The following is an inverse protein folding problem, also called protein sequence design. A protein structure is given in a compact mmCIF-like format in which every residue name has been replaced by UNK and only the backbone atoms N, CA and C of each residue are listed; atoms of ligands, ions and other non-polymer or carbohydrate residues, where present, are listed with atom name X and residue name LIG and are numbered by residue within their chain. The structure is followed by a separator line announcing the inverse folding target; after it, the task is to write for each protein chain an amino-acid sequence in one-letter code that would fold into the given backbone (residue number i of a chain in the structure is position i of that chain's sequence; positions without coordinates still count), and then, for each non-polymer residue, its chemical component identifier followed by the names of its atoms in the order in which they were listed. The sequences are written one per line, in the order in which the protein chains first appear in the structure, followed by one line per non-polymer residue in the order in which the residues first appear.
data_IF_983204071126
#
_entry.id   IF_983204071126
#
_cell.length_a   1.000
_cell.length_b   1.000
_cell.length_c   1.000
_cell.angle_alpha   90.00
_cell.angle_beta   90.00
_cell.angle_gamma   90.00
#
_symmetry.space_group_name_H-M   'P 1'
#
loop_
_entity.id
_entity.type
_entity.pdbx_description
1 polymer ?
#
# COMPACT_ATOMS: atom_id res chain seq x y z
N UNK A 1 -46.52 47.74 -70.74
CA UNK A 1 -46.67 47.18 -72.38
C UNK A 1 -45.44 46.01 -72.77
N UNK A 2 -46.52 45.28 -73.16
CA UNK A 2 -46.18 44.15 -73.88
C UNK A 2 -45.00 42.54 -73.10
N UNK A 3 -46.14 42.00 -72.45
CA UNK A 3 -46.52 40.76 -72.93
C UNK A 3 -45.07 39.27 -73.69
N UNK A 4 -45.44 38.53 -73.55
CA UNK A 4 -45.24 37.04 -74.18
C UNK A 4 -43.44 36.69 -74.13
N UNK A 5 -43.07 35.53 -73.71
CA UNK A 5 -43.63 34.32 -73.74
C UNK A 5 -43.01 33.55 -74.83
N UNK A 6 -42.03 32.76 -74.84
CA UNK A 6 -41.72 31.09 -75.38
C UNK A 6 -40.89 30.70 -75.19
N UNK A 7 -40.93 29.24 -74.62
CA UNK A 7 -40.03 27.93 -75.00
C UNK A 7 -38.36 27.69 -74.58
N UNK A 8 -37.93 26.55 -74.23
CA UNK A 8 -36.83 25.57 -74.10
C UNK A 8 -36.61 25.31 -75.47
N UNK A 9 -35.31 25.07 -75.72
CA UNK A 9 -35.42 23.51 -75.56
C UNK A 9 -33.64 22.90 -75.44
N UNK A 10 -33.47 21.72 -74.73
CA UNK A 10 -32.54 20.66 -74.56
C UNK A 10 -30.98 21.13 -74.55
N UNK A 11 -30.38 21.30 -73.17
CA UNK A 11 -29.01 21.10 -73.03
C UNK A 11 -28.68 19.39 -72.47
N UNK A 12 -28.20 18.50 -73.56
CA UNK A 12 -27.20 17.48 -73.15
C UNK A 12 -27.10 17.14 -72.02
N UNK A 13 -26.88 16.17 -71.60
CA UNK A 13 -26.18 15.29 -70.06
C UNK A 13 -24.60 15.55 -70.59
N UNK A 14 -23.75 15.93 -69.62
CA UNK A 14 -22.66 15.60 -69.10
C UNK A 14 -22.53 15.24 -68.09
N UNK A 15 -22.46 13.75 -67.73
CA UNK A 15 -22.22 13.65 -66.34
C UNK A 15 -20.89 14.00 -66.25
N UNK A 16 -20.06 14.70 -65.27
CA UNK A 16 -19.21 15.10 -64.65
C UNK A 16 -19.14 14.57 -63.43
N UNK A 17 -18.61 13.18 -62.86
CA UNK A 17 -18.33 12.69 -61.87
C UNK A 17 -17.83 13.46 -61.28
N UNK A 18 -18.33 13.88 -59.77
CA UNK A 18 -17.22 14.70 -58.33
C UNK A 18 -16.84 14.11 -57.81
N UNK A 19 -15.90 13.29 -58.08
CA UNK A 19 -14.97 12.52 -57.32
C UNK A 19 -15.23 13.00 -55.68
N UNK A 20 -16.13 13.05 -54.96
CA UNK A 20 -16.01 13.10 -53.56
C UNK A 20 -14.58 12.15 -52.95
N UNK A 21 -13.98 12.89 -52.59
CA UNK A 21 -12.38 12.66 -51.77
C UNK A 21 -12.46 12.89 -51.07
N UNK A 22 -13.20 11.88 -49.95
CA UNK A 22 -13.67 11.25 -48.21
C UNK A 22 -11.98 11.11 -48.04
N UNK A 23 -11.16 12.16 -47.69
CA UNK A 23 -10.12 12.16 -47.27
C UNK A 23 -10.75 11.24 -45.75
N UNK A 24 -10.47 9.79 -45.30
CA UNK A 24 -10.57 9.35 -44.35
C UNK A 24 -9.08 9.73 -43.62
N UNK A 25 -9.07 10.95 -42.53
CA UNK A 25 -8.75 10.80 -41.59
C UNK A 25 -8.72 9.96 -40.56
N UNK A 26 -7.47 8.53 -40.49
CA UNK A 26 -7.17 7.77 -39.95
C UNK A 26 -6.82 8.29 -38.46
N UNK A 27 -7.52 9.11 -37.89
CA UNK A 27 -6.85 9.01 -36.33
C UNK A 27 -5.83 8.16 -35.54
N UNK A 28 -5.26 7.98 -35.79
CA UNK A 28 -4.38 6.94 -34.63
C UNK A 28 -5.16 7.09 -33.65
N UNK A 29 -5.57 5.53 -32.68
CA UNK A 29 -6.02 5.16 -31.85
C UNK A 29 -4.58 5.18 -31.00
N UNK A 30 -4.81 6.70 -30.14
CA UNK A 30 -4.54 6.84 -28.98
C UNK A 30 -4.64 5.36 -27.76
N UNK A 31 -4.53 4.33 -28.28
CA UNK A 31 -3.96 3.46 -26.98
C UNK A 31 -3.45 4.41 -26.65
N UNK A 32 -4.07 4.35 -25.02
CA UNK A 32 -3.46 5.07 -23.86
C UNK A 32 -2.72 3.71 -23.49
N UNK A 33 -1.33 3.76 -23.33
CA UNK A 33 -0.44 3.48 -22.89
C UNK A 33 0.42 4.48 -21.96
N UNK A 34 -0.69 4.21 -20.82
CA UNK A 34 -0.62 4.95 -20.08
C UNK A 34 0.00 3.54 -19.34
N UNK A 35 1.02 3.05 -19.30
CA UNK A 35 1.80 1.85 -18.77
C UNK A 35 0.69 0.98 -17.61
N UNK A 36 0.44 -0.22 -18.02
CA UNK A 36 0.19 -0.89 -17.00
C UNK A 36 0.73 -1.27 -15.80
N UNK A 37 -0.01 -0.22 -14.69
CA UNK A 37 0.47 -0.09 -13.65
C UNK A 37 0.32 -1.37 -12.95
N UNK A 38 1.94 -2.16 -12.81
CA UNK A 38 2.46 -3.13 -12.40
C UNK A 38 1.36 -3.82 -11.47
N UNK A 39 0.35 -4.68 -11.90
CA UNK A 39 -0.24 -5.68 -11.58
C UNK A 39 0.72 -6.37 -9.64
N UNK A 40 1.43 -6.00 -9.47
CA UNK A 40 2.49 -6.72 -8.88
C UNK A 40 2.62 -6.46 -7.43
N UNK A 41 1.34 -5.59 -7.03
CA UNK A 41 1.29 -5.29 -5.95
C UNK A 41 0.58 -6.24 -5.30
N UNK A 42 0.78 -6.76 -3.49
CA UNK A 42 -0.09 -7.66 -3.20
C UNK A 42 -1.50 -7.04 -2.80
N UNK A 43 -1.79 -5.97 -2.06
CA UNK A 43 -2.82 -5.09 -1.78
C UNK A 43 -3.30 -3.78 -2.74
N UNK A 44 -4.03 -3.68 -2.94
CA UNK A 44 -4.46 -2.10 -3.09
C UNK A 44 -5.51 -1.60 -2.73
N UNK A 45 -4.92 0.04 -2.23
CA UNK A 45 -6.00 1.00 -2.17
C UNK A 45 -7.08 0.69 -2.42
N UNK A 46 -8.75 0.30 -1.22
CA UNK A 46 -10.12 0.42 -1.74
C UNK A 46 -10.47 1.15 -2.64
N UNK A 47 -9.93 2.68 -2.20
CA UNK A 47 -10.80 3.66 -2.63
C UNK A 47 -9.76 4.71 -4.05
N UNK A 48 -10.27 5.69 -4.08
CA UNK A 48 -8.95 6.66 -4.79
C UNK A 48 -9.79 7.69 -4.02
N UNK A 49 -9.34 8.87 -2.95
CA UNK A 49 -9.90 9.52 -1.63
C UNK A 49 -8.45 9.93 -1.30
N UNK A 50 -8.62 9.80 0.20
CA UNK A 50 -7.45 10.79 0.66
C UNK A 50 -7.70 10.20 2.57
N UNK A 51 -6.36 9.73 3.07
CA UNK A 51 -6.11 9.34 4.43
C UNK A 51 -6.80 10.08 5.48
N UNK A 52 -8.51 9.88 6.42
CA UNK A 52 -8.51 10.94 7.60
C UNK A 52 -8.25 10.53 8.34
N UNK A 53 -8.14 9.11 8.68
CA UNK A 53 -7.52 8.53 10.02
C UNK A 53 -6.52 7.15 9.89
N UNK A 54 -5.90 7.50 10.96
CA UNK A 54 -3.90 5.78 10.76
C UNK A 54 -4.40 5.10 11.20
N UNK A 55 -3.98 4.02 11.44
CA UNK A 55 -3.81 3.01 12.01
C UNK A 55 -3.06 3.40 13.72
N UNK A 56 -2.90 4.19 13.77
CA UNK A 56 -2.30 4.41 15.18
C UNK A 56 -3.52 5.42 15.73
N UNK A 57 -4.05 6.07 15.30
CA UNK A 57 -4.97 6.82 15.33
C UNK A 57 -5.43 6.58 16.69
N UNK A 58 -5.74 7.35 18.01
CA UNK A 58 -6.49 7.24 18.86
C UNK A 58 -7.94 7.83 19.28
N UNK A 59 -8.83 6.54 19.23
CA UNK A 59 -10.08 7.31 19.18
C UNK A 59 -10.63 7.22 20.88
N UNK A 60 -11.79 7.92 20.82
CA UNK A 60 -12.71 7.90 22.37
C UNK A 60 -11.54 8.67 23.22
N UNK A 61 -10.60 9.52 23.26
CA UNK A 61 -9.80 10.45 23.87
C UNK A 61 -8.99 9.57 24.32
N UNK A 62 -8.36 8.90 23.49
CA UNK A 62 -7.00 8.40 23.73
C UNK A 62 -7.04 6.96 24.17
N UNK A 63 -8.42 6.12 24.43
CA UNK A 63 -8.58 5.00 24.99
C UNK A 63 -8.46 3.75 23.85
N UNK A 64 -8.67 3.76 22.95
CA UNK A 64 -9.23 2.76 21.55
C UNK A 64 -7.82 3.16 20.34
N UNK A 65 -7.25 3.11 20.14
CA UNK A 65 -6.32 2.47 18.67
C UNK A 65 -7.31 2.38 17.79
N UNK A 66 -7.45 2.83 16.43
CA UNK A 66 -7.68 2.46 15.28
C UNK A 66 -6.97 1.45 14.36
N UNK A 67 -7.57 0.25 14.33
CA UNK A 67 -6.43 -0.72 13.58
C UNK A 67 -6.46 -1.17 12.23
N UNK A 68 -6.75 0.41 11.50
CA UNK A 68 -6.91 -0.05 10.20
C UNK A 68 -6.79 1.48 9.65
N UNK A 69 -7.14 1.76 8.42
CA UNK A 69 -7.18 3.76 7.79
C UNK A 69 -8.55 3.90 7.54
N UNK A 70 -9.27 5.09 7.78
CA UNK A 70 -10.08 5.47 7.33
C UNK A 70 -9.60 6.52 6.28
N UNK A 71 -10.57 6.82 5.26
CA UNK A 71 -10.29 7.03 3.95
C UNK A 71 -11.28 7.99 2.97
N UNK A 72 -11.12 9.19 2.96
CA UNK A 72 -12.75 9.63 3.07
C UNK A 72 -12.66 10.28 1.54
N UNK A 73 -14.40 10.18 0.85
CA UNK A 73 -15.01 10.36 -0.27
C UNK A 73 -16.64 10.40 -0.32
N UNK A 74 -17.05 10.85 -1.31
CA UNK A 74 -18.34 11.11 -1.77
C UNK A 74 -19.09 9.26 -0.99
N UNK A 75 -20.13 10.09 -0.92
CA UNK A 75 -21.27 8.88 -0.25
C UNK A 75 -21.86 8.23 -1.69
N UNK A 76 -21.48 6.82 -2.36
CA UNK A 76 -21.96 6.21 -3.45
C UNK A 76 -20.85 6.12 -4.29
N UNK A 77 -19.58 6.97 -3.89
CA UNK A 77 -18.31 6.56 -4.62
C UNK A 77 -17.95 4.54 -4.64
N UNK A 78 -17.55 4.47 -5.31
CA UNK A 78 -17.08 3.08 -5.37
C UNK A 78 -15.76 2.62 -4.49
N UNK A 79 -16.36 1.57 -3.70
CA UNK A 79 -15.27 0.83 -2.71
C UNK A 79 -14.51 -0.39 -3.58
N UNK A 80 -13.51 -0.65 -4.03
CA UNK A 80 -12.98 -1.81 -4.34
C UNK A 80 -12.23 -3.23 -3.83
N UNK A 81 -12.22 -4.19 -4.14
CA UNK A 81 -11.36 -5.50 -3.43
C UNK A 81 -9.71 -4.91 -3.82
N UNK A 82 -9.39 -5.22 -2.97
CA UNK A 82 -7.96 -4.74 -2.58
C UNK A 82 -7.18 -6.08 -2.93
N UNK A 83 -7.86 -7.10 -2.58
CA UNK A 83 -7.16 -8.10 -3.87
C UNK A 83 -7.83 -9.26 -3.87
N UNK A 84 -7.67 -10.10 -5.07
CA UNK A 84 -8.61 -11.25 -5.21
C UNK A 84 -8.59 -12.09 -4.01
N UNK A 85 -9.33 -12.76 -3.55
CA UNK A 85 -10.45 -13.74 -2.38
C UNK A 85 -12.03 -13.73 -3.05
N UNK A 86 -12.01 -14.62 -1.58
CA UNK A 86 -13.92 -15.15 -1.45
C UNK A 86 -14.24 -13.92 0.13
N UNK A 87 -15.90 -13.87 -0.23
CA UNK A 87 -16.22 -12.83 0.67
C UNK A 87 -16.86 -13.86 1.31
N UNK A 88 -16.06 -13.32 2.50
CA UNK A 88 -16.58 -14.38 3.94
C UNK A 88 -17.35 -13.72 4.99
N UNK A 89 -17.72 -12.24 4.68
CA UNK A 89 -18.73 -11.29 5.32
C UNK A 89 -19.15 -10.44 4.38
N UNK A 90 -20.85 -10.29 3.96
CA UNK A 90 -21.16 -9.26 3.33
C UNK A 90 -22.95 -8.88 4.57
N UNK A 91 -22.94 -7.90 5.33
CA UNK A 91 -23.40 -8.02 6.18
C UNK A 91 -23.84 -6.68 7.03
N UNK A 92 -24.88 -6.32 7.66
CA UNK A 92 -24.94 -5.27 8.66
C UNK A 92 -23.99 -5.90 10.25
N UNK A 93 -23.19 -4.64 10.89
CA UNK A 93 -23.38 -4.96 12.31
C UNK A 93 -22.59 -3.48 12.77
N UNK A 94 -23.45 -3.72 13.85
CA UNK A 94 -23.20 -2.51 15.12
C UNK A 94 -21.38 -1.68 14.99
N UNK A 95 -21.65 -0.53 15.20
CA UNK A 95 -20.09 -0.24 15.33
C UNK A 95 -19.27 0.13 13.88
N UNK A 96 -19.19 -1.31 12.99
CA UNK A 96 -19.27 -1.18 11.38
C UNK A 96 -19.73 -1.03 10.52
N UNK A 97 -21.17 -0.75 10.47
CA UNK A 97 -21.93 -0.61 9.33
C UNK A 97 -22.18 -1.80 8.37
N UNK A 98 -22.92 -1.67 7.03
CA UNK A 98 -22.66 -2.05 6.57
C UNK A 98 -21.16 -2.81 6.05
N UNK A 99 -20.47 -3.85 5.76
CA UNK A 99 -19.52 -4.38 5.41
C UNK A 99 -19.08 -5.65 4.74
N UNK A 100 -18.09 -5.47 3.94
CA UNK A 100 -17.18 -6.43 3.04
C UNK A 100 -16.32 -6.98 4.20
N UNK A 101 -16.12 -8.41 4.29
CA UNK A 101 -14.96 -8.91 4.18
C UNK A 101 -14.40 -10.43 3.79
N UNK A 102 -13.20 -9.91 2.75
CA UNK A 102 -12.87 -10.95 2.08
C UNK A 102 -11.70 -12.14 2.69
N UNK A 103 -11.68 -12.92 2.25
CA UNK A 103 -10.51 -13.72 2.65
C UNK A 103 -9.54 -13.94 1.66
N UNK A 104 -8.25 -14.00 2.18
CA UNK A 104 -7.49 -14.48 0.78
C UNK A 104 -6.20 -15.57 1.36
N UNK A 105 -5.43 -15.80 0.61
CA UNK A 105 -3.99 -16.66 0.65
C UNK A 105 -3.33 -16.61 2.37
N UNK A 106 -2.63 -17.32 2.84
CA UNK A 106 -1.63 -16.84 3.57
C UNK A 106 -2.81 -16.93 5.11
N UNK A 107 -3.55 -16.69 4.81
CA UNK A 107 -4.73 -16.13 6.54
C UNK A 107 -4.96 -15.23 6.44
N UNK A 108 -4.83 -13.99 5.30
CA UNK A 108 -4.93 -12.83 4.99
C UNK A 108 -6.68 -12.44 5.14
N UNK A 109 -7.07 -11.34 5.52
CA UNK A 109 -8.84 -10.91 5.34
C UNK A 109 -8.21 -9.45 5.67
N UNK A 110 -9.18 -8.95 4.35
CA UNK A 110 -9.47 -7.65 3.87
C UNK A 110 -10.61 -6.88 4.54
N UNK A 111 -11.34 -5.54 5.24
CA UNK A 111 -12.89 -5.43 5.70
C UNK A 111 -12.45 -4.19 5.18
N UNK A 112 -14.00 -3.90 4.61
CA UNK A 112 -14.40 -2.84 3.86
C UNK A 112 -15.67 -2.50 4.49
N UNK A 113 -15.57 -1.33 5.47
CA UNK A 113 -17.00 -1.17 6.51
C UNK A 113 -17.09 0.36 6.27
N UNK A 114 -18.65 0.75 7.00
CA UNK A 114 -19.39 2.14 6.77
C UNK A 114 -20.29 2.19 5.37
N UNK A 115 -20.25 1.18 4.67
CA UNK A 115 -21.00 1.08 3.36
C UNK A 115 -22.04 1.82 3.18
N UNK A 116 -22.62 1.25 2.02
CA UNK A 116 -24.01 2.12 1.66
C UNK A 116 -24.78 0.50 1.74
N UNK A 117 -26.03 0.21 1.93
CA UNK A 117 -27.07 -1.39 2.27
C UNK A 117 -26.69 -1.93 1.32
N UNK A 118 -26.57 -1.17 0.09
CA UNK A 118 -26.90 -2.62 -1.25
C UNK A 118 -25.67 -2.72 -1.58
N UNK A 119 -24.63 -3.05 -1.20
CA UNK A 119 -23.31 -4.39 -1.46
C UNK A 119 -23.24 -5.05 -2.81
N UNK A 120 -22.63 -4.60 -3.32
CA UNK A 120 -22.44 -5.49 -5.05
C UNK A 120 -22.12 -6.85 -4.65
N UNK A 121 -21.68 -7.30 -3.51
CA UNK A 121 -21.44 -8.73 -3.54
C UNK A 121 -21.93 -9.77 -2.25
N UNK A 122 -22.09 -10.91 -1.77
CA UNK A 122 -23.14 -11.73 -1.11
C UNK A 122 -21.68 -12.50 -0.41
N UNK A 123 -22.08 -13.41 0.25
CA UNK A 123 -21.14 -14.13 1.25
C UNK A 123 -20.53 -15.30 0.10
N UNK A 124 -19.51 -15.89 -0.38
CA UNK A 124 -18.92 -17.25 -1.03
C UNK A 124 -18.94 -16.83 -2.52
N UNK A 125 -18.68 -15.24 -2.71
CA UNK A 125 -18.48 -15.05 -4.21
C UNK A 125 -16.98 -15.16 -4.29
N UNK A 126 -16.48 -15.32 -5.16
CA UNK A 126 -15.17 -14.87 -5.33
C UNK A 126 -15.13 -13.34 -6.43
N UNK A 127 -14.11 -12.74 -5.59
CA UNK A 127 -13.90 -11.57 -6.65
C UNK A 127 -12.36 -11.64 -7.02
N UNK A 128 -12.23 -10.27 -7.95
CA UNK A 128 -10.85 -10.00 -8.43
C UNK A 128 -10.46 -8.85 -7.68
N UNK A 129 -9.04 -8.37 -7.73
CA UNK A 129 -8.66 -7.23 -7.08
C UNK A 129 -8.94 -6.28 -8.46
N UNK A 130 -9.01 -4.94 -7.19
CA UNK A 130 -10.16 -3.94 -8.38
C UNK A 130 -11.26 -4.00 -8.47
N UNK A 131 -12.18 -5.57 -8.11
CA UNK A 131 -13.69 -5.59 -8.85
C UNK A 131 -14.55 -4.83 -7.70
N UNK A 132 -15.55 -3.86 -8.16
CA UNK A 132 -16.54 -3.43 -7.72
C UNK A 132 -17.25 -4.12 -6.86
N UNK A 133 -17.14 -3.72 -5.27
CA UNK A 133 -17.92 -4.40 -4.24
C UNK A 133 -18.68 -4.06 -3.02
N UNK A 134 -18.68 -2.71 -3.24
CA UNK A 134 -19.87 -1.84 -2.53
C UNK A 134 -19.49 -0.51 -2.50
N UNK A 135 -20.56 0.41 -2.16
CA UNK A 135 -20.35 1.72 -2.76
C UNK A 135 -20.19 2.73 -0.92
N UNK A 136 -19.29 4.07 -1.19
CA UNK A 136 -19.10 4.71 0.19
C UNK A 136 -20.28 4.74 0.66
N UNK A 137 -20.37 4.59 2.37
CA UNK A 137 -21.41 4.87 3.14
C UNK A 137 -21.62 5.85 4.42
N UNK A 138 -22.55 5.80 4.89
CA UNK A 138 -22.12 6.82 6.05
C UNK A 138 -23.12 5.44 7.52
N UNK A 139 -23.05 4.32 7.59
CA UNK A 139 -23.82 3.51 8.30
C UNK A 139 -22.92 2.90 9.40
N UNK A 140 -23.89 2.25 10.03
CA UNK A 140 -22.49 2.13 11.44
C UNK A 140 -22.67 2.65 13.25
N UNK A 141 -22.84 4.08 12.65
CA UNK A 141 -22.56 5.16 13.68
C UNK A 141 -21.88 6.64 13.49
N UNK A 142 -21.67 6.43 12.22
CA UNK A 142 -20.57 7.86 11.81
C UNK A 142 -21.29 8.90 11.28
N UNK A 143 -21.08 10.25 11.16
CA UNK A 143 -21.49 10.63 10.53
C UNK A 143 -21.21 11.93 9.23
N UNK A 144 -19.81 11.21 9.09
CA UNK A 144 -19.26 11.70 8.05
C UNK A 144 -18.47 10.17 7.02
N UNK A 145 -18.73 10.53 5.46
CA UNK A 145 -18.74 9.34 4.73
C UNK A 145 -17.11 9.21 4.20
N UNK A 146 -16.81 8.17 4.68
CA UNK A 146 -16.06 7.47 4.52
C UNK A 146 -15.84 6.02 4.51
N UNK A 147 -14.79 5.14 3.82
CA UNK A 147 -14.31 3.76 4.13
C UNK A 147 -13.83 3.51 5.94
N UNK A 148 -14.07 2.66 6.25
CA UNK A 148 -12.86 1.97 6.90
C UNK A 148 -12.41 0.66 6.39
N UNK A 149 -11.04 0.76 6.63
CA UNK A 149 -10.08 0.06 6.28
C UNK A 149 -8.92 -1.21 6.89
N UNK A 150 -9.64 -2.41 7.25
CA UNK A 150 -8.58 -3.24 7.83
C UNK A 150 -7.96 -4.31 6.98
N UNK A 151 -6.50 -5.05 7.13
CA UNK A 151 -5.92 -5.99 6.88
C UNK A 151 -5.94 -6.86 8.10
N UNK A 152 -5.92 -8.07 7.96
CA UNK A 152 -5.73 -8.94 9.37
C UNK A 152 -5.11 -10.27 8.70
N UNK A 153 -4.08 -10.94 9.75
CA UNK A 153 -3.06 -12.21 9.07
C UNK A 153 -4.08 -13.45 10.25
N UNK A 154 -4.26 -14.30 10.02
CA UNK A 154 -4.55 -15.33 11.28
C UNK A 154 -5.21 -14.07 12.63
N UNK A 155 -6.17 -13.31 12.73
CA UNK A 155 -6.75 -13.05 13.67
C UNK A 155 -6.23 -11.48 14.32
N UNK A 156 -5.13 -11.26 13.29
CA UNK A 156 -4.44 -10.07 14.53
C UNK A 156 -3.73 -8.95 12.98
N UNK A 157 -3.99 -7.78 13.22
CA UNK A 157 -4.45 -6.78 12.61
C UNK A 157 -3.21 -6.02 12.26
N UNK A 158 -2.73 -5.92 10.93
CA UNK A 158 -1.86 -5.48 9.85
C UNK A 158 -1.41 -3.90 10.13
N UNK A 159 -0.31 -3.82 10.31
CA UNK A 159 -0.18 -2.57 10.15
C UNK A 159 -0.35 -1.67 8.26
N UNK A 160 -1.07 -1.01 8.48
CA UNK A 160 -1.51 -0.56 7.30
C UNK A 160 -0.56 0.56 6.75
N UNK A 161 0.55 1.19 6.02
CA UNK A 161 1.21 2.17 6.23
C UNK A 161 0.69 3.48 5.41
N UNK A 162 0.49 4.71 5.90
CA UNK A 162 -0.19 5.93 5.37
C UNK A 162 -0.63 7.33 6.37
N UNK A 163 -0.05 8.48 6.28
CA UNK A 163 -0.43 9.28 6.77
C UNK A 163 -1.82 10.26 6.64
N UNK A 164 -1.91 11.38 7.65
CA UNK A 164 -2.88 11.62 7.89
C UNK A 164 -3.04 12.74 6.35
N UNK A 165 -4.02 12.85 5.63
CA UNK A 165 -3.91 13.45 4.69
C UNK A 165 -3.25 12.89 3.01
N UNK A 166 -2.54 12.11 2.97
CA UNK A 166 -2.38 10.61 1.96
C UNK A 166 -3.36 11.26 0.97
N UNK A 167 -2.82 11.02 -0.28
CA UNK A 167 -3.74 10.62 -1.76
C UNK A 167 -3.20 9.31 -1.90
N UNK A 168 -4.53 8.52 -1.88
CA UNK A 168 -4.41 6.67 -2.22
C UNK A 168 -5.46 7.05 -3.48
N UNK A 169 -4.88 5.77 -4.41
CA UNK A 169 -5.70 5.50 -5.69
C UNK A 169 -6.01 3.77 -5.50
N UNK A 170 -7.29 3.51 -6.26
CA UNK A 170 -7.30 2.08 -5.79
C UNK A 170 -6.69 1.18 -6.75
N UNK A 171 -6.24 1.87 -7.89
CA UNK A 171 -5.37 1.59 -8.30
C UNK A 171 -3.53 1.28 -7.85
N UNK A 172 -3.43 1.95 -6.93
CA UNK A 172 -1.79 1.82 -6.69
C UNK A 172 -1.93 0.89 -5.31
N UNK A 173 -1.12 0.00 -5.48
CA UNK A 173 -0.27 -0.70 -4.05
C UNK A 173 -0.44 -0.15 -3.04
N UNK A 174 -0.89 -0.61 -1.78
CA UNK A 174 -0.54 -0.70 -0.78
C UNK A 174 1.10 -0.84 -0.25
N UNK A 175 2.08 0.81 -0.30
CA UNK A 175 3.39 0.71 -0.13
C UNK A 175 3.76 -0.31 1.39
N UNK A 176 3.50 -1.64 1.64
CA UNK A 176 3.77 -2.86 2.18
C UNK A 176 3.75 -3.98 1.38
N UNK A 177 4.85 -4.91 1.70
CA UNK A 177 4.90 -6.42 1.74
C UNK A 177 3.61 -7.07 2.62
N UNK A 178 3.07 -8.58 1.49
CA UNK A 178 2.21 -9.07 2.82
C UNK A 178 3.02 -10.54 2.38
N UNK A 179 3.50 -10.81 3.43
CA UNK A 179 4.58 -12.58 3.13
C UNK A 179 2.98 -13.62 2.92
N UNK A 180 3.95 -14.42 1.99
CA UNK A 180 3.18 -15.72 1.57
C UNK A 180 1.77 -15.56 0.89
N UNK A 181 1.66 -14.58 0.05
CA UNK A 181 0.83 -14.12 -0.97
C UNK A 181 1.35 -14.64 -2.48
N UNK A 182 0.43 -15.65 -3.01
CA UNK A 182 0.91 -15.92 -4.42
C UNK A 182 0.93 -14.75 -5.75
N UNK A 183 1.55 -14.62 -6.26
CA UNK A 183 2.32 -13.04 -7.19
C UNK A 183 2.77 -12.14 -6.47
N UNK A 184 3.39 -11.90 -5.54
CA UNK A 184 4.52 -11.22 -4.51
C UNK A 184 5.51 -11.88 -5.05
N UNK A 185 6.30 -11.39 -5.88
CA UNK A 185 7.65 -11.71 -6.14
C UNK A 185 8.29 -12.75 -5.91
N UNK A 186 8.07 -12.83 -4.89
CA UNK A 186 9.04 -13.97 -3.43
C UNK A 186 8.61 -14.78 -3.39
N UNK A 187 8.88 -16.13 -4.40
CA UNK A 187 8.20 -17.67 -3.45
C UNK A 187 9.78 -17.98 -4.35
N UNK A 188 10.30 -18.85 -2.73
CA UNK A 188 11.49 -19.44 -2.91
C UNK A 188 12.60 -19.73 -1.71
N UNK A 189 12.73 -18.45 -0.95
CA UNK A 189 14.15 -18.09 -0.19
C UNK A 189 13.92 -18.58 1.38
N UNK A 190 14.83 -18.64 1.85
CA UNK A 190 14.96 -19.51 3.62
C UNK A 190 13.94 -18.41 3.90
N UNK A 191 12.44 -19.17 5.03
CA UNK A 191 11.51 -18.43 6.40
C UNK A 191 12.62 -17.47 7.09
N UNK A 192 12.92 -16.56 6.79
CA UNK A 192 13.68 -15.83 7.49
C UNK A 192 12.50 -15.22 9.05
N UNK A 193 13.37 -15.07 9.84
CA UNK A 193 11.97 -14.81 11.32
C UNK A 193 12.32 -13.36 12.00
N UNK A 194 11.11 -12.89 12.43
CA UNK A 194 11.68 -11.55 12.71
C UNK A 194 12.28 -12.36 14.10
N UNK A 195 13.37 -11.58 14.77
CA UNK A 195 14.45 -11.87 15.78
C UNK A 195 13.95 -11.19 17.15
N UNK A 196 14.55 -11.55 18.27
CA UNK A 196 13.89 -10.84 19.67
C UNK A 196 15.51 -9.55 19.85
N UNK A 197 15.03 -8.59 20.55
CA UNK A 197 16.66 -7.72 20.69
C UNK A 197 15.56 -7.12 22.29
N UNK A 198 16.47 -6.78 23.28
CA UNK A 198 15.82 -6.32 24.81
C UNK A 198 17.71 -6.01 25.05
N UNK A 199 17.68 -5.14 26.49
CA UNK A 199 18.28 -4.80 27.21
C UNK A 199 19.60 -5.43 27.14
N UNK A 200 20.49 -4.87 27.16
CA UNK A 200 21.89 -5.55 26.86
C UNK A 200 22.11 -6.09 25.71
N UNK A 201 21.34 -6.38 24.52
CA UNK A 201 22.24 -6.76 23.10
C UNK A 201 22.26 -5.71 22.18
N UNK A 202 23.61 -5.86 21.58
CA UNK A 202 24.36 -4.71 20.27
C UNK A 202 24.65 -5.69 18.92
N UNK A 203 24.67 -4.82 18.13
CA UNK A 203 24.84 -4.78 17.03
C UNK A 203 24.39 -4.15 15.50
N UNK A 204 24.47 -4.67 14.43
CA UNK A 204 23.90 -3.83 13.26
C UNK A 204 22.23 -4.22 13.41
N UNK A 205 21.81 -4.67 13.74
CA UNK A 205 20.45 -4.90 13.83
C UNK A 205 19.84 -3.55 15.11
N UNK A 206 20.45 -3.54 15.99
CA UNK A 206 20.11 -2.86 17.09
C UNK A 206 20.58 -1.13 16.35
N UNK A 207 21.71 -0.47 15.90
CA UNK A 207 21.31 0.37 14.69
C UNK A 207 20.01 0.14 13.99
N UNK A 208 19.84 -0.89 13.39
CA UNK A 208 18.55 -0.69 12.73
C UNK A 208 17.12 -0.39 13.15
N UNK A 209 17.57 -1.27 14.46
CA UNK A 209 16.00 -0.65 15.48
C UNK A 209 16.37 0.98 16.25
N UNK A 210 17.40 1.37 16.48
CA UNK A 210 17.55 2.73 16.44
C UNK A 210 17.29 3.73 15.40
N UNK A 211 17.75 3.17 14.09
CA UNK A 211 16.96 4.38 12.93
C UNK A 211 15.80 4.22 13.17
N UNK A 212 15.08 2.75 12.87
CA UNK A 212 13.69 2.47 13.09
C UNK A 212 12.53 3.29 14.05
N UNK A 213 13.46 3.12 15.23
CA UNK A 213 12.81 4.53 16.11
C UNK A 213 12.56 5.95 16.12
N UNK A 214 14.04 6.32 15.05
CA UNK A 214 13.67 7.73 15.39
C UNK A 214 12.60 8.09 13.74
N UNK A 215 12.44 7.17 12.91
CA UNK A 215 11.46 7.84 11.39
C UNK A 215 10.54 7.27 12.38
N UNK A 216 9.99 6.57 13.25
CA UNK A 216 8.38 6.75 14.09
C UNK A 216 8.42 7.91 14.97
N UNK A 217 9.50 8.96 15.02
CA UNK A 217 9.64 10.22 15.21
C UNK A 217 10.33 10.00 16.86
N UNK A 218 10.96 9.00 17.78
CA UNK A 218 11.56 8.73 18.83
C UNK A 218 13.06 8.50 19.06
N UNK A 219 13.24 10.26 19.18
CA UNK A 219 14.77 10.60 18.95
C UNK A 219 15.52 10.11 20.29
N UNK A 220 16.46 9.78 19.05
CA UNK A 220 17.90 8.84 20.48
C UNK A 220 19.46 10.00 20.69
N UNK A 221 19.57 10.03 21.55
CA UNK A 221 21.01 11.15 21.69
C UNK A 221 21.87 10.55 20.81
N UNK A 222 22.05 8.60 20.35
CA UNK A 222 23.35 8.03 20.02
C UNK A 222 22.83 7.32 19.23
N UNK A 223 23.48 6.92 17.74
CA UNK A 223 23.25 5.27 17.27
C UNK A 223 25.02 4.81 17.36
N UNK A 224 24.21 3.93 18.48
CA UNK A 224 25.87 3.21 18.73
C UNK A 224 25.64 1.81 18.65
N UNK A 225 24.49 1.20 18.12
CA UNK A 225 24.44 -0.26 18.22
C UNK A 225 23.90 -1.00 19.40
N UNK A 226 23.81 -0.31 20.66
CA UNK A 226 23.82 -0.92 21.73
C UNK A 226 21.96 -0.71 22.40
N UNK A 227 21.43 -1.56 22.62
CA UNK A 227 20.33 -1.63 23.42
C UNK A 227 20.49 -1.33 24.50
N UNK A 228 20.27 -0.45 25.27
CA UNK A 228 20.47 0.34 26.30
C UNK A 228 19.18 0.80 27.27
N UNK A 229 19.62 1.41 28.01
CA UNK A 229 17.86 1.93 28.84
C UNK A 229 17.10 3.24 27.93
N UNK A 230 17.83 4.26 26.98
CA UNK A 230 17.32 5.01 26.37
C UNK A 230 16.46 3.83 25.29
N UNK A 231 17.24 3.16 24.53
CA UNK A 231 16.32 2.17 23.78
C UNK A 231 15.28 1.39 24.00
N UNK A 232 15.47 0.98 24.93
CA UNK A 232 14.33 0.50 25.68
C UNK A 232 13.43 1.13 26.35
N UNK A 233 13.18 2.21 26.46
CA UNK A 233 12.30 3.38 27.02
C UNK A 233 11.68 3.75 25.68
N UNK A 234 12.43 4.03 24.49
CA UNK A 234 11.94 4.12 23.31
C UNK A 234 11.13 2.84 22.82
N UNK A 235 11.51 1.83 22.62
CA UNK A 235 10.36 0.73 22.42
C UNK A 235 9.39 0.68 23.27
N UNK A 236 9.42 1.23 24.75
CA UNK A 236 8.31 0.74 25.66
C UNK A 236 7.34 1.87 25.32
N UNK A 237 7.72 3.22 24.70
CA UNK A 237 6.74 4.32 24.35
C UNK A 237 6.25 3.98 22.94
N UNK A 238 6.95 3.04 22.01
CA UNK A 238 6.47 2.69 20.84
C UNK A 238 5.32 1.23 20.57
N UNK A 239 5.49 0.61 21.71
CA UNK A 239 4.98 -0.19 21.90
C UNK A 239 3.70 0.27 22.73
N UNK A 240 3.65 1.18 23.53
CA UNK A 240 2.45 1.92 24.18
C UNK A 240 1.58 2.36 23.10
N UNK A 241 1.80 3.23 22.38
CA UNK A 241 1.82 3.99 21.19
C UNK A 241 0.95 3.53 20.17
N UNK A 242 1.35 2.07 19.63
CA UNK A 242 0.55 0.94 19.15
C UNK A 242 -0.30 0.16 19.80
N UNK A 243 -0.29 0.23 21.11
CA UNK A 243 -1.04 -0.40 21.80
C UNK A 243 -0.62 -2.07 21.56
N UNK A 244 0.67 -2.76 21.63
CA UNK A 244 0.76 -3.99 21.85
C UNK A 244 1.38 -4.06 23.09
N UNK A 245 1.95 -5.42 23.64
CA UNK A 245 2.52 -5.53 25.03
C UNK A 245 3.72 -4.19 25.57
N UNK A 246 3.73 -3.76 26.55
CA UNK A 246 4.66 -2.95 26.67
C UNK A 246 6.05 -4.01 27.52
N UNK A 247 6.74 -4.28 27.16
CA UNK A 247 7.63 -5.11 27.78
C UNK A 247 9.27 -4.85 27.27
N UNK A 248 9.07 -3.82 26.30
CA UNK A 248 10.39 -2.88 26.19
C UNK A 248 11.31 -3.99 25.29
N UNK A 249 11.04 -5.43 24.39
CA UNK A 249 11.64 -6.16 24.51
C UNK A 249 10.92 -5.93 22.29
N UNK A 250 11.92 -5.79 21.32
CA UNK A 250 11.48 -6.22 19.86
C UNK A 250 11.91 -7.41 19.61
N UNK A 251 10.17 -7.95 19.58
CA UNK A 251 9.87 -8.98 19.31
C UNK A 251 8.82 -9.31 17.95
N UNK A 252 8.52 -9.95 17.65
CA UNK A 252 7.74 -10.02 16.16
C UNK A 252 6.83 -9.23 15.76
N UNK A 253 5.83 -9.14 16.95
CA UNK A 253 4.57 -8.52 16.49
C UNK A 253 4.98 -6.18 16.72
N UNK A 254 6.61 -6.48 17.89
CA UNK A 254 7.11 -5.05 17.64
C UNK A 254 7.40 -4.66 16.26
N UNK A 255 8.65 -5.78 15.69
CA UNK A 255 9.06 -5.58 14.30
C UNK A 255 7.61 -5.44 13.10
N UNK A 256 6.93 -6.13 13.24
CA UNK A 256 5.84 -5.96 11.85
C UNK A 256 5.21 -4.28 12.65
N UNK A 257 5.09 -3.87 13.36
CA UNK A 257 5.22 -2.19 13.62
C UNK A 257 6.12 -1.42 12.84
N UNK A 258 7.60 -1.61 13.79
CA UNK A 258 8.52 -0.68 13.79
C UNK A 258 9.19 -0.65 12.07
N UNK A 259 9.27 -1.84 11.80
CA UNK A 259 9.71 -1.61 10.09
C UNK A 259 9.18 -0.86 9.31
N UNK A 260 9.85 -0.08 8.67
CA UNK A 260 9.70 0.88 7.82
C UNK A 260 9.94 0.79 6.37
N UNK A 261 9.23 0.33 5.39
CA UNK A 261 9.49 -0.37 4.12
C UNK A 261 10.31 0.65 3.34
N UNK A 262 11.50 1.03 2.49
CA UNK A 262 12.35 1.56 1.58
C UNK A 262 11.92 0.95 0.55
N UNK A 263 11.04 1.56 -0.30
CA UNK A 263 10.73 1.49 -1.81
C UNK A 263 11.31 1.90 -2.93
N UNK A 264 12.12 3.26 -2.68
CA UNK A 264 12.24 4.13 -3.44
C UNK A 264 13.17 5.03 -3.21
N UNK A 265 14.08 5.62 -4.21
CA UNK A 265 15.05 7.18 -4.12
C UNK A 265 13.62 8.21 -3.53
N UNK A 266 13.66 8.73 -2.61
CA UNK A 266 13.19 9.80 -1.65
C UNK A 266 14.30 11.11 -2.28
N UNK A 267 13.83 12.29 -2.00
CA UNK A 267 13.95 13.34 -2.29
C UNK A 267 14.96 14.21 -0.95
N UNK A 268 14.77 13.25 -0.08
CA UNK A 268 15.07 13.62 1.54
C UNK A 268 15.91 12.42 2.61
N UNK A 269 16.29 12.52 2.74
CA UNK A 269 17.37 11.40 4.00
C UNK A 269 15.78 10.72 4.96
N UNK A 270 15.75 9.32 4.84
CA UNK A 270 14.93 8.68 6.02
C UNK A 270 15.64 7.94 6.88
N UNK A 271 15.08 7.63 8.20
CA UNK A 271 16.26 6.73 9.47
C UNK A 271 16.27 5.71 9.00
N UNK A 272 14.70 5.06 8.71
CA UNK A 272 14.96 4.13 7.63
C UNK A 272 15.92 3.48 6.90
N UNK A 273 15.72 4.00 5.78
CA UNK A 273 16.89 3.94 4.82
C UNK A 273 18.75 4.55 5.41
N UNK A 274 18.68 4.92 6.69
CA UNK A 274 19.73 5.15 7.52
C UNK A 274 20.11 3.57 7.66
N UNK A 275 19.22 3.02 8.54
CA UNK A 275 19.18 1.08 9.06
C UNK A 275 19.53 0.59 8.26
N UNK A 276 19.40 0.67 6.62
CA UNK A 276 19.03 -0.32 5.58
C UNK A 276 20.35 -0.71 5.67
N UNK A 277 20.61 0.70 4.84
CA UNK A 277 22.71 1.15 4.38
C UNK A 277 23.71 0.91 5.52
N UNK A 278 23.44 0.96 6.48
CA UNK A 278 24.21 0.67 7.81
C UNK A 278 24.33 -0.75 7.51
N UNK A 279 23.70 -1.19 7.76
CA UNK A 279 23.07 -2.96 8.03
C UNK A 279 23.77 -3.67 6.42
N UNK A 280 23.47 -2.81 5.63
CA UNK A 280 23.92 -3.31 4.33
C UNK A 280 25.47 -3.15 4.04
N UNK A 281 26.36 -2.25 4.72
CA UNK A 281 27.14 -1.79 4.53
C UNK A 281 28.28 -2.56 5.48
N UNK A 282 27.84 -2.74 6.89
CA UNK A 282 28.44 -2.95 8.22
C UNK A 282 28.03 -4.66 8.58
N UNK A 283 26.52 -4.88 8.53
CA UNK A 283 26.45 -6.56 8.74
C UNK A 283 26.43 -7.33 7.37
N UNK A 284 26.36 -6.68 6.36
CA UNK A 284 26.81 -7.63 5.40
C UNK A 284 27.91 -7.33 4.16
N UNK A 285 29.02 -6.43 4.21
CA UNK A 285 29.95 -6.12 4.05
C UNK A 285 29.87 -5.56 2.33
N UNK A 286 28.98 -4.95 2.18
CA UNK A 286 28.35 -3.85 1.22
C UNK A 286 29.21 -2.66 1.25
N UNK A 287 30.19 -2.18 0.04
CA UNK A 287 31.26 -1.08 -0.46
C UNK A 287 29.50 0.08 -1.02
N UNK A 288 28.87 1.10 -0.17
CA UNK A 288 27.97 2.02 -0.05
C UNK A 288 28.27 2.54 1.07
N UNK A 289 27.52 3.81 0.99
CA UNK A 289 27.64 5.05 1.71
C UNK A 289 26.44 4.84 2.93
N UNK A 290 26.45 5.37 3.63
CA UNK A 290 25.47 5.41 4.62
C UNK A 290 25.26 7.03 4.81
N UNK A 291 24.19 7.82 3.89
CA UNK A 291 23.63 8.84 3.96
C UNK A 291 22.10 9.24 3.87
N UNK A 292 21.58 7.95 4.14
CA UNK A 292 19.84 8.67 3.86
C UNK A 292 19.06 8.49 2.84
N UNK A 293 19.84 8.49 1.59
CA UNK A 293 19.51 8.25 0.37
C UNK A 293 19.30 7.24 -0.45
N UNK A 294 18.66 6.82 -0.82
CA UNK A 294 18.10 5.66 -1.59
C UNK A 294 18.36 5.51 -3.06
N UNK A 295 19.82 5.73 -3.67
CA UNK A 295 20.28 6.06 -4.73
C UNK A 295 20.63 4.55 -5.47
N UNK A 296 21.04 4.79 -6.26
CA UNK A 296 21.50 3.76 -7.13
C UNK A 296 22.06 2.39 -6.62
N UNK A 297 23.46 3.09 -5.88
CA UNK A 297 24.21 2.25 -5.11
C UNK A 297 23.57 1.15 -4.11
N UNK A 298 22.64 1.85 -3.02
CA UNK A 298 21.43 1.25 -2.22
C UNK A 298 20.54 0.46 -2.88
N UNK A 299 20.42 0.84 -4.03
CA UNK A 299 19.53 -0.37 -4.83
C UNK A 299 19.98 -1.68 -5.43
N UNK A 300 21.22 -1.23 -6.02
CA UNK A 300 22.11 -2.50 -6.25
C UNK A 300 22.91 -3.50 -5.16
N UNK A 301 22.53 -3.23 -4.48
CA UNK A 301 23.33 -3.42 -2.93
C UNK A 301 22.09 -4.58 -2.30
N UNK A 302 21.08 -3.83 -2.14
CA UNK A 302 19.44 -4.77 -1.56
C UNK A 302 19.47 -5.65 -2.75
N UNK A 303 19.68 -5.25 -4.21
CA UNK A 303 19.23 -6.60 -5.38
C UNK A 303 20.32 -7.50 -4.95
N UNK A 304 21.68 -7.29 -4.78
CA UNK A 304 22.92 -8.30 -4.43
C UNK A 304 22.34 -9.13 -3.56
N UNK A 305 22.03 -8.43 -2.43
CA UNK A 305 21.34 -8.88 -0.72
C UNK A 305 20.29 -9.79 -1.14
N UNK A 306 19.30 -9.45 -1.43
CA UNK A 306 17.99 -10.36 -2.23
C UNK A 306 18.67 -11.71 -2.98
N UNK A 307 19.47 -11.53 -3.66
CA UNK A 307 19.81 -12.24 -4.81
C UNK A 307 20.84 -13.66 -3.48
N UNK A 308 21.66 -13.07 -2.98
CA UNK A 308 22.02 -13.87 -1.97
C UNK A 308 21.01 -14.71 -0.72
N UNK A 309 20.46 -13.95 -0.29
CA UNK A 309 19.55 -14.47 0.78
C UNK A 309 18.38 -15.36 0.40
N UNK A 310 18.18 -15.30 -1.15
CA UNK A 310 16.84 -16.23 -1.90
C UNK A 310 15.31 -15.15 -1.68
N UNK A 311 15.93 -14.09 -1.79
CA UNK A 311 14.55 -13.21 -1.51
C UNK A 311 14.39 -12.66 -3.00
N UNK A 312 12.80 -12.61 -3.11
CA UNK A 312 12.47 -12.00 -4.40
C UNK A 312 13.85 -10.54 -4.74
N UNK A 313 14.30 -10.51 -5.99
CA UNK A 313 15.45 -9.65 -6.46
C UNK A 313 14.70 -8.32 -7.14
N UNK A 314 13.54 -7.19 -6.19
CA UNK A 314 12.75 -6.04 -6.30
C UNK A 314 13.66 -4.83 -6.10
N UNK A 315 14.81 -5.04 -5.63
CA UNK A 315 15.43 -4.15 -5.07
C UNK A 315 14.53 -2.77 -4.47
N UNK A 316 13.74 -3.52 -3.56
CA UNK A 316 12.99 -2.64 -2.41
C UNK A 316 13.64 -3.17 -0.68
N UNK A 317 13.70 -2.42 0.37
CA UNK A 317 13.96 -3.00 1.76
C UNK A 317 12.45 -3.42 2.29
N UNK A 318 11.91 -4.28 1.84
CA UNK A 318 10.28 -4.82 1.95
C UNK A 318 10.74 -5.41 3.82
N UNK A 319 9.49 -6.06 3.78
CA UNK A 319 9.18 -7.14 4.75
C UNK A 319 10.23 -7.91 5.16
N UNK A 320 10.29 -8.47 3.66
CA UNK A 320 11.33 -9.87 3.95
C UNK A 320 12.45 -9.65 3.53
N UNK A 321 13.16 -8.60 3.50
CA UNK A 321 14.27 -7.85 3.00
C UNK A 321 14.37 -7.62 4.76
N UNK A 322 13.75 -7.03 5.39
CA UNK A 322 13.97 -6.36 6.83
C UNK A 322 14.16 -7.77 7.40
N UNK A 323 13.21 -8.73 7.01
CA UNK A 323 13.58 -9.63 7.68
C UNK A 323 14.89 -10.21 7.76
N UNK A 324 15.42 -10.53 6.78
CA UNK A 324 16.83 -11.15 6.11
C UNK A 324 17.61 -10.43 6.88
N UNK A 325 17.61 -9.20 6.59
CA UNK A 325 18.77 -8.40 7.43
C UNK A 325 18.78 -8.31 9.26
N UNK A 326 17.99 -8.32 9.57
CA UNK A 326 17.82 -8.37 10.83
C UNK A 326 18.08 -9.94 11.54
N UNK A 327 17.66 -10.42 10.65
CA UNK A 327 17.82 -12.45 11.53
C UNK A 327 19.11 -13.04 11.24
N UNK A 328 20.22 -12.19 11.77
CA UNK A 328 21.49 -12.88 11.54
C UNK A 328 22.30 -13.01 12.47
#
# INVERSE_FOLDING_TARGET
MFQFMRQSPSRRTFLTAVGTAATTLTIPSLTSERAAASDSGDFAWPITGTITSTYYDTRDGGTRTHRGIDADRYTGDPIYAARAGTVSTASYTSGYGYRVVIDHESGYQSRYAHCQSDLKVSVGDTVEKHEHIADIGSSGGDYAAHVHFDIKRDGEYQYIPGEYYDSISHTDAIPKDFPGLSGSGGDGGAAYSWPTYADGDSGESVYSIQYLLEDHGYALDYHDGIYGSEVETAVEDFQASRGLAVDGVVGPNTWESLYVPVLSASDDPYWATYGAQHHLRDGEGYSISVDGYYGSETKNAVESFQSSAGLAVDGKVGHDTWQALVDI
#
